data_IF_712143574388
#
_entry.id   IF_712143574388
#
_cell.length_a   1.000
_cell.length_b   1.000
_cell.length_c   1.000
_cell.angle_alpha   90.00
_cell.angle_beta   90.00
_cell.angle_gamma   90.00
#
_symmetry.space_group_name_H-M   'P 1'
#
loop_
_entity.id
_entity.type
_entity.pdbx_description
1 polymer ?
#
# COMPACT_ATOMS: atom_id res chain seq x y z
N UNK A 1 29.16 -14.87 3.81
CA UNK A 1 29.78 -14.57 5.17
C UNK A 1 28.50 -12.92 5.17
N UNK A 2 28.60 -12.70 6.78
CA UNK A 2 28.21 -11.15 6.94
C UNK A 2 29.01 -10.50 6.41
N UNK A 3 28.67 -8.96 5.71
CA UNK A 3 29.86 -7.96 5.58
C UNK A 3 28.80 -6.90 5.78
N UNK A 4 29.79 -5.89 5.88
CA UNK A 4 29.46 -4.55 6.23
C UNK A 4 28.53 -3.90 5.30
N UNK A 5 27.69 -3.14 5.66
CA UNK A 5 27.44 -2.15 4.44
C UNK A 5 27.54 -0.52 4.55
N UNK A 6 28.34 -0.19 3.44
CA UNK A 6 29.29 1.03 3.74
C UNK A 6 27.75 2.33 3.26
N UNK A 7 26.75 1.72 2.34
CA UNK A 7 25.56 3.04 2.60
C UNK A 7 24.91 3.04 4.15
N UNK A 8 24.96 2.04 5.00
CA UNK A 8 24.61 2.47 5.77
C UNK A 8 24.98 3.28 7.32
N UNK A 9 26.40 3.20 6.99
CA UNK A 9 27.25 3.71 7.81
C UNK A 9 26.83 5.54 8.31
N UNK A 10 26.19 6.00 7.23
CA UNK A 10 26.13 7.98 7.37
C UNK A 10 24.31 7.89 8.15
N UNK A 11 24.00 6.45 8.23
CA UNK A 11 22.53 6.92 9.04
C UNK A 11 22.85 6.91 10.10
N UNK A 12 21.59 7.12 11.02
CA UNK A 12 21.86 7.13 12.81
C UNK A 12 21.43 5.58 13.00
N UNK A 13 21.91 5.39 14.69
CA UNK A 13 21.70 4.10 14.97
C UNK A 13 20.65 3.13 14.49
N UNK A 14 19.95 3.74 14.77
CA UNK A 14 18.13 3.63 15.08
C UNK A 14 17.73 3.27 13.77
N UNK A 15 17.92 3.84 12.66
CA UNK A 15 17.90 4.09 11.11
C UNK A 15 18.29 2.66 10.61
N UNK A 16 19.45 2.54 11.18
CA UNK A 16 20.44 1.52 10.80
C UNK A 16 19.68 0.28 11.17
N UNK A 17 18.99 0.41 12.80
CA UNK A 17 18.16 -0.81 13.08
C UNK A 17 16.93 -1.31 12.25
N UNK A 18 16.25 -0.20 11.90
CA UNK A 18 15.18 -0.49 11.31
C UNK A 18 15.29 -0.75 9.84
N UNK A 19 16.03 -0.57 9.33
CA UNK A 19 16.17 -0.90 8.07
C UNK A 19 16.93 -2.18 7.78
N UNK A 20 17.21 -2.91 8.88
CA UNK A 20 17.78 -4.60 9.17
C UNK A 20 16.46 -5.13 9.34
N UNK A 21 15.84 -4.29 10.69
CA UNK A 21 14.17 -5.15 11.01
C UNK A 21 13.30 -4.91 9.92
N UNK A 22 13.46 -4.02 8.79
CA UNK A 22 12.20 -4.29 7.93
C UNK A 22 12.35 -5.65 6.48
N UNK A 23 13.79 -5.61 6.65
CA UNK A 23 14.54 -6.79 5.46
C UNK A 23 13.83 -8.04 6.51
N UNK A 24 14.62 -7.63 7.36
CA UNK A 24 14.12 -9.16 8.36
C UNK A 24 12.94 -9.49 8.68
N UNK A 25 11.87 -8.32 8.75
CA UNK A 25 10.15 -8.50 8.58
C UNK A 25 10.01 -9.35 7.73
N UNK A 26 10.34 -8.22 6.49
CA UNK A 26 9.66 -8.86 5.22
C UNK A 26 9.87 -10.23 4.49
N UNK A 27 11.26 -10.29 5.05
CA UNK A 27 11.02 -12.06 4.25
C UNK A 27 10.32 -12.59 4.75
N UNK A 28 10.20 -12.96 6.59
CA UNK A 28 9.43 -13.77 7.42
C UNK A 28 8.17 -13.13 7.04
N UNK A 29 7.78 -12.39 6.76
CA UNK A 29 5.80 -11.92 6.40
C UNK A 29 6.07 -12.90 5.06
N UNK A 30 6.51 -12.82 4.10
CA UNK A 30 6.39 -13.39 3.37
C UNK A 30 6.55 -14.79 3.27
N UNK A 31 7.47 -16.05 3.65
CA UNK A 31 7.51 -16.92 4.38
C UNK A 31 7.03 -17.54 5.70
N UNK A 32 6.67 -17.14 6.15
CA UNK A 32 5.94 -17.10 7.18
C UNK A 32 4.37 -18.67 6.85
N UNK A 33 4.16 -18.57 6.01
CA UNK A 33 3.74 -19.86 5.86
C UNK A 33 4.08 -21.45 5.38
N UNK A 34 5.65 -21.00 4.69
CA UNK A 34 6.62 -21.58 4.70
C UNK A 34 6.75 -22.87 5.65
N UNK A 35 6.78 -24.31 5.04
CA UNK A 35 6.86 -25.50 5.90
C UNK A 35 8.78 -25.21 7.13
N UNK A 36 9.39 -25.03 6.08
CA UNK A 36 10.64 -24.54 6.53
C UNK A 36 11.11 -23.43 6.61
N UNK A 37 10.20 -22.86 7.36
CA UNK A 37 10.55 -20.86 7.80
C UNK A 37 11.77 -20.92 8.68
N UNK A 38 12.09 -21.69 9.67
CA UNK A 38 13.01 -21.95 10.17
C UNK A 38 14.52 -21.42 9.75
N UNK A 39 14.50 -22.01 8.38
CA UNK A 39 15.60 -21.62 7.62
C UNK A 39 16.01 -19.93 7.69
N UNK A 40 15.14 -19.30 7.65
CA UNK A 40 15.52 -17.61 8.35
C UNK A 40 16.29 -17.78 9.26
N UNK A 41 16.28 -18.41 10.42
CA UNK A 41 17.11 -18.14 11.43
C UNK A 41 19.12 -17.93 10.82
N UNK A 42 19.29 -18.96 9.78
CA UNK A 42 20.66 -18.85 9.42
C UNK A 42 20.29 -17.19 8.56
N UNK A 43 19.60 -16.91 7.46
CA UNK A 43 19.35 -14.87 7.24
C UNK A 43 19.56 -14.19 8.32
N UNK A 44 18.57 -14.97 9.53
CA UNK A 44 18.99 -14.06 10.57
C UNK A 44 20.61 -13.31 11.48
N UNK A 45 20.96 -14.61 11.41
CA UNK A 45 22.54 -14.56 11.78
C UNK A 45 23.22 -13.95 10.80
N UNK A 46 22.94 -13.83 9.60
CA UNK A 46 24.24 -13.12 8.59
C UNK A 46 23.62 -11.67 8.95
N UNK A 47 22.06 -11.21 9.19
CA UNK A 47 21.52 -10.16 8.77
C UNK A 47 21.93 -9.31 10.31
N UNK A 48 22.16 -10.14 11.50
CA UNK A 48 22.33 -9.72 12.75
C UNK A 48 24.41 -9.26 12.43
N UNK A 49 24.94 -10.13 12.27
CA UNK A 49 26.15 -10.19 12.25
C UNK A 49 26.70 -8.74 11.42
N UNK A 50 25.96 -8.94 10.26
CA UNK A 50 25.85 -7.63 8.77
C UNK A 50 25.86 -6.37 9.86
N UNK A 51 24.49 -6.25 10.41
CA UNK A 51 24.58 -4.73 10.89
C UNK A 51 25.59 -4.36 11.92
N UNK A 52 26.29 -5.16 13.19
CA UNK A 52 27.05 -5.10 14.16
C UNK A 52 28.20 -5.08 12.89
N UNK A 53 29.01 -5.32 12.58
CA UNK A 53 29.83 -4.80 11.29
C UNK A 53 29.68 -3.70 11.07
N UNK A 54 29.10 -2.87 10.44
CA UNK A 54 28.35 -1.85 9.90
C UNK A 54 28.35 -1.05 10.65
N UNK A 55 27.87 -1.42 12.30
CA UNK A 55 27.80 -0.10 13.20
C UNK A 55 29.69 -0.35 14.31
N UNK A 56 29.94 -0.99 13.60
CA UNK A 56 31.48 -1.46 14.25
C UNK A 56 32.14 -0.65 13.38
N UNK A 57 32.26 -0.64 11.93
CA UNK A 57 33.21 0.09 10.89
C UNK A 57 32.36 1.61 11.28
N UNK A 58 31.38 1.77 11.34
CA UNK A 58 30.94 3.71 11.86
C UNK A 58 31.69 4.03 12.45
N UNK A 59 31.72 3.97 13.76
CA UNK A 59 32.24 3.88 15.24
C UNK A 59 33.77 3.53 15.29
N UNK A 60 34.73 2.92 14.19
CA UNK A 60 35.76 2.45 14.07
C UNK A 60 36.34 1.66 15.26
N UNK A 61 35.58 0.57 15.83
CA UNK A 61 35.97 -0.41 16.89
C UNK A 61 35.07 -1.89 16.51
N UNK A 62 35.69 -2.77 17.54
CA UNK A 62 35.40 -4.02 16.95
C UNK A 62 34.06 -3.70 17.09
N UNK A 63 33.43 -5.47 16.75
CA UNK A 63 31.96 -5.83 16.48
C UNK A 63 31.86 -6.74 18.03
N UNK A 64 32.64 -7.13 18.83
CA UNK A 64 32.14 -7.43 20.05
C UNK A 64 32.17 -6.05 20.96
N UNK A 65 32.56 -5.03 20.66
CA UNK A 65 32.24 -3.68 21.59
C UNK A 65 31.09 -3.18 20.83
N UNK A 66 30.84 -3.51 19.78
CA UNK A 66 29.24 -2.72 18.93
C UNK A 66 28.09 -3.27 19.98
N UNK A 67 28.23 -4.70 19.71
CA UNK A 67 27.74 -6.02 20.15
C UNK A 67 27.08 -5.21 22.02
N UNK A 68 27.98 -5.23 22.74
CA UNK A 68 28.04 -4.74 23.82
C UNK A 68 27.35 -3.53 23.94
N UNK A 69 27.80 -2.35 23.40
CA UNK A 69 26.84 -1.10 22.97
C UNK A 69 25.58 -1.24 23.27
N UNK A 70 25.11 -1.81 22.39
CA UNK A 70 23.60 -2.10 22.02
C UNK A 70 22.84 -2.99 22.71
N UNK A 71 23.22 -4.02 23.40
CA UNK A 71 22.54 -4.88 24.69
C UNK A 71 22.16 -4.14 25.60
N UNK A 72 20.72 -4.51 25.82
CA UNK A 72 20.30 -4.32 26.99
C UNK A 72 19.00 -5.30 27.39
N UNK A 73 19.41 -5.68 28.13
CA UNK A 73 18.06 -6.67 28.91
C UNK A 73 17.82 -8.03 28.14
N UNK A 74 19.27 -8.41 28.13
CA UNK A 74 19.51 -9.77 26.86
C UNK A 74 19.15 -9.94 25.20
N UNK A 75 18.31 -7.98 25.01
CA UNK A 75 18.09 -7.28 23.84
C UNK A 75 19.36 -7.12 22.89
N UNK A 76 18.89 -6.58 21.66
CA UNK A 76 20.04 -5.49 20.64
C UNK A 76 19.01 -4.52 20.62
N UNK A 77 19.40 -2.54 20.97
CA UNK A 77 18.58 -1.66 21.11
C UNK A 77 19.72 -0.53 20.47
N UNK A 78 18.95 0.37 19.68
CA UNK A 78 19.39 1.59 20.00
C UNK A 78 18.37 2.70 20.17
N UNK A 79 18.93 3.73 21.29
CA UNK A 79 17.84 4.64 21.48
C UNK A 79 17.84 5.95 20.49
N UNK A 80 16.37 6.50 20.22
CA UNK A 80 16.64 7.58 19.64
C UNK A 80 15.50 8.81 20.62
N UNK A 81 16.39 9.78 20.23
CA UNK A 81 14.95 10.99 20.69
C UNK A 81 13.92 11.54 19.72
N UNK A 82 13.04 11.69 20.07
CA UNK A 82 11.62 12.64 18.95
C UNK A 82 10.80 12.93 20.10
N UNK A 83 10.65 14.49 19.46
CA UNK A 83 9.44 15.38 20.27
C UNK A 83 10.04 15.55 22.02
N UNK A 84 11.07 15.35 22.50
CA UNK A 84 11.44 15.41 23.84
C UNK A 84 11.51 13.99 24.42
N UNK A 85 11.04 12.91 23.70
CA UNK A 85 10.49 11.53 24.58
C UNK A 85 11.72 10.79 23.53
N UNK A 86 12.18 10.09 24.93
CA UNK A 86 13.25 8.75 23.97
C UNK A 86 12.61 7.57 23.73
N UNK A 87 12.84 7.17 22.93
CA UNK A 87 12.41 5.61 22.24
C UNK A 87 13.42 4.85 21.70
N UNK A 88 13.44 3.59 21.92
CA UNK A 88 14.06 2.75 21.79
C UNK A 88 13.29 1.81 20.66
N UNK A 89 14.54 1.31 19.61
CA UNK A 89 14.09 0.26 18.82
C UNK A 89 15.15 -0.72 18.93
N UNK A 90 14.44 -1.49 18.97
CA UNK A 90 14.81 -3.23 19.05
C UNK A 90 15.09 -4.09 17.99
N UNK A 91 16.24 -4.57 17.86
CA UNK A 91 16.27 -5.51 16.59
C UNK A 91 15.54 -6.91 16.62
N UNK A 92 14.99 -7.07 15.54
CA UNK A 92 13.75 -8.13 15.76
C UNK A 92 14.30 -9.48 16.17
N UNK A 93 13.51 -10.43 17.31
CA UNK A 93 13.87 -11.41 18.01
C UNK A 93 12.90 -12.25 18.62
N UNK A 94 11.83 -11.95 17.54
CA UNK A 94 10.67 -12.47 18.18
C UNK A 94 10.72 -14.50 17.10
N UNK A 95 11.77 -14.54 16.68
CA UNK A 95 12.18 -16.20 15.65
C UNK A 95 11.00 -16.38 14.47
N UNK A 96 11.30 -17.06 14.09
CA UNK A 96 10.84 -17.77 12.65
C UNK A 96 10.07 -18.85 12.87
N UNK A 97 8.54 -18.79 13.53
CA UNK A 97 7.59 -20.21 13.41
C UNK A 97 6.78 -20.07 12.31
N UNK A 98 6.02 -21.33 11.62
CA UNK A 98 5.47 -21.32 10.92
C UNK A 98 4.24 -20.51 11.83
N UNK A 99 3.13 -19.45 10.33
CA UNK A 99 2.16 -19.45 10.91
C UNK A 99 0.87 -19.96 10.26
N UNK A 100 0.39 -21.23 11.07
CA UNK A 100 -0.44 -21.97 11.07
C UNK A 100 -1.98 -21.33 10.91
N UNK A 101 -1.87 -20.30 11.13
CA UNK A 101 -3.82 -19.25 11.07
C UNK A 101 -3.72 -18.33 10.18
N UNK A 102 -2.81 -18.02 9.49
CA UNK A 102 -3.03 -17.42 7.91
C UNK A 102 -3.35 -18.50 6.61
N UNK A 103 -3.71 -19.99 7.12
CA UNK A 103 -3.89 -20.26 6.18
C UNK A 103 -5.39 -20.29 5.00
N UNK A 104 -6.73 -19.37 5.95
CA UNK A 104 -7.94 -19.33 5.61
C UNK A 104 -7.41 -18.22 4.33
N UNK A 105 -6.93 -17.47 4.47
CA UNK A 105 -7.36 -15.98 4.11
C UNK A 105 -6.61 -15.98 2.36
N UNK A 106 -5.39 -17.17 2.45
CA UNK A 106 -4.30 -16.71 1.39
C UNK A 106 -4.52 -17.49 -0.07
N UNK A 107 -5.48 -18.52 -0.10
CA UNK A 107 -5.96 -19.69 -0.80
C UNK A 107 -7.47 -18.66 -1.29
N UNK A 108 -7.94 -17.56 -1.00
CA UNK A 108 -8.41 -16.75 -1.70
C UNK A 108 -7.67 -16.04 -2.68
N UNK A 109 -7.70 -16.60 -4.65
CA UNK A 109 -6.90 -15.13 -4.84
C UNK A 109 -7.48 -13.87 -4.92
N UNK A 110 -6.98 -12.83 -4.41
CA UNK A 110 -7.01 -11.69 -4.25
C UNK A 110 -8.37 -10.94 -5.33
N UNK A 111 -9.30 -10.11 -4.90
CA UNK A 111 -10.81 -10.33 -5.63
C UNK A 111 -10.00 -9.60 -6.82
N UNK A 112 -9.72 -9.69 -7.65
CA UNK A 112 -9.22 -8.63 -8.64
C UNK A 112 -10.36 -8.30 -9.38
N UNK A 113 -11.58 -8.69 -8.78
CA UNK A 113 -12.83 -7.72 -9.19
C UNK A 113 -12.58 -6.16 -8.75
N UNK A 114 -11.42 -5.50 -9.47
CA UNK A 114 -11.55 -4.05 -9.18
C UNK A 114 -12.93 -4.18 -8.65
N UNK A 115 -13.06 -3.44 -7.66
CA UNK A 115 -14.33 -2.74 -6.67
C UNK A 115 -15.17 -2.02 -8.23
N UNK A 116 -15.82 -2.00 -8.72
CA UNK A 116 -16.36 -1.86 -9.63
C UNK A 116 -16.86 -0.76 -8.92
N UNK A 117 -16.52 0.50 -8.98
CA UNK A 117 -17.37 2.03 -8.23
C UNK A 117 -18.34 2.60 -9.16
N UNK A 118 -19.40 2.59 -8.15
CA UNK A 118 -21.16 2.82 -9.02
C UNK A 118 -21.01 3.95 -9.89
N UNK A 119 -19.77 4.33 -10.01
CA UNK A 119 -19.58 5.50 -10.99
C UNK A 119 -18.11 4.55 -12.77
N UNK A 120 -18.85 3.80 -12.49
CA UNK A 120 -18.10 2.76 -13.65
C UNK A 120 -18.96 2.83 -14.85
N UNK A 121 -18.84 2.94 -15.67
CA UNK A 121 -19.44 2.87 -17.16
C UNK A 121 -19.49 1.79 -17.62
N UNK A 122 -19.43 0.59 -17.55
CA UNK A 122 -19.50 -0.77 -17.71
C UNK A 122 -20.84 -0.88 -17.00
N UNK A 123 -20.77 -1.11 -15.63
CA UNK A 123 -22.22 -1.25 -15.02
C UNK A 123 -23.44 -0.48 -15.42
N UNK A 124 -23.10 0.39 -15.42
CA UNK A 124 -24.15 1.36 -16.29
C UNK A 124 -24.46 1.40 -17.53
N UNK A 125 -23.77 0.62 -18.67
CA UNK A 125 -24.14 0.38 -19.88
C UNK A 125 -25.26 -0.95 -19.71
N UNK A 126 -24.68 -2.04 -18.82
CA UNK A 126 -25.11 -3.19 -18.61
C UNK A 126 -26.63 -3.05 -18.40
N UNK A 127 -26.64 -1.95 -17.36
CA UNK A 127 -28.21 -1.97 -17.15
C UNK A 127 -29.12 -1.79 -17.78
N UNK A 128 -28.91 -1.41 -19.32
CA UNK A 128 -29.41 -0.87 -20.02
C UNK A 128 -30.53 0.14 -19.68
N UNK A 129 -30.35 1.27 -18.42
CA UNK A 129 -30.99 2.18 -18.31
C UNK A 129 -30.92 3.32 -18.49
N UNK A 130 -32.14 4.30 -19.02
CA UNK A 130 -31.15 6.15 -18.89
C UNK A 130 -31.45 6.29 -17.74
N UNK A 131 -29.87 6.82 -17.82
CA UNK A 131 -29.87 7.95 -16.26
C UNK A 131 -30.61 9.29 -16.09
N UNK A 132 -31.42 9.55 -17.08
CA UNK A 132 -32.20 10.58 -17.32
C UNK A 132 -33.62 10.61 -17.20
N UNK A 133 -34.67 10.33 -18.31
CA UNK A 133 -36.09 9.34 -17.94
C UNK A 133 -36.10 7.79 -17.67
N UNK A 134 -35.09 8.25 -17.12
CA UNK A 134 -35.21 6.42 -16.22
C UNK A 134 -35.99 5.15 -16.79
N UNK A 135 -36.19 5.01 -18.34
CA UNK A 135 -36.86 3.77 -19.13
C UNK A 135 -35.17 2.84 -18.71
N UNK A 136 -35.53 1.89 -18.66
CA UNK A 136 -35.03 0.28 -18.81
C UNK A 136 -35.14 -0.74 -20.15
N UNK A 137 -34.37 -1.47 -19.58
CA UNK A 137 -34.69 -2.65 -21.11
C UNK A 137 -34.15 -1.46 -22.87
N UNK A 138 -33.53 -0.47 -23.15
CA UNK A 138 -33.50 0.25 -24.29
C UNK A 138 -32.08 0.43 -24.44
N UNK A 139 -31.81 0.37 -25.37
CA UNK A 139 -30.10 0.95 -26.18
C UNK A 139 -29.74 2.17 -25.58
N UNK A 140 -28.30 2.31 -25.09
CA UNK A 140 -27.92 3.19 -24.50
C UNK A 140 -26.59 3.91 -25.01
N UNK A 141 -26.92 4.94 -25.47
CA UNK A 141 -25.41 5.86 -25.62
C UNK A 141 -24.65 6.57 -24.18
N UNK A 142 -23.73 7.16 -24.25
CA UNK A 142 -22.76 7.87 -23.44
C UNK A 142 -22.51 9.06 -23.85
N UNK A 143 -23.20 10.22 -23.18
CA UNK A 143 -22.91 11.54 -23.21
C UNK A 143 -21.51 11.81 -22.62
N UNK A 144 -20.42 12.19 -22.86
CA UNK A 144 -18.90 12.53 -22.22
C UNK A 144 -18.64 14.04 -22.30
N UNK A 145 -18.16 14.82 -21.30
CA UNK A 145 -17.62 15.56 -21.06
C UNK A 145 -15.77 15.81 -21.34
N UNK A 146 -14.77 16.68 -22.18
CA UNK A 146 -13.78 16.83 -21.54
C UNK A 146 -13.14 16.56 -20.22
N UNK A 147 -13.53 17.68 -19.39
CA UNK A 147 -13.44 18.04 -18.13
C UNK A 147 -14.96 18.74 -17.17
N UNK A 148 -15.06 17.93 -15.93
CA UNK A 148 -15.82 18.72 -14.93
C UNK A 148 -15.72 20.18 -14.60
N UNK A 149 -14.30 20.52 -14.43
CA UNK A 149 -13.97 21.95 -14.27
C UNK A 149 -14.85 22.94 -15.44
N UNK A 150 -14.62 22.43 -16.38
CA UNK A 150 -15.38 23.58 -17.58
C UNK A 150 -16.89 23.44 -17.87
N UNK A 151 -17.40 22.81 -16.65
CA UNK A 151 -18.88 22.71 -16.72
C UNK A 151 -19.26 23.62 -15.69
N UNK A 152 -20.19 24.88 -16.05
CA UNK A 152 -20.31 26.14 -15.26
C UNK A 152 -21.67 25.53 -14.47
N UNK A 153 -22.10 24.59 -14.52
CA UNK A 153 -23.79 24.08 -13.97
C UNK A 153 -24.81 25.18 -14.22
N UNK A 154 -24.57 25.11 -15.58
CA UNK A 154 -25.80 26.56 -16.04
C UNK A 154 -26.82 25.77 -16.43
N UNK A 155 -26.74 24.44 -17.18
CA UNK A 155 -27.77 23.60 -17.40
C UNK A 155 -28.02 22.10 -16.93
N UNK A 156 -29.14 21.74 -16.90
CA UNK A 156 -29.74 21.05 -15.89
C UNK A 156 -28.92 19.88 -15.73
N UNK A 157 -28.29 19.37 -16.63
CA UNK A 157 -27.74 18.05 -17.00
C UNK A 157 -26.05 18.29 -16.84
N UNK A 158 -25.44 19.55 -17.12
CA UNK A 158 -24.45 19.76 -16.12
C UNK A 158 -24.16 20.03 -14.53
N UNK A 159 -25.39 20.32 -13.78
CA UNK A 159 -25.44 20.37 -12.61
C UNK A 159 -25.90 18.68 -12.11
N UNK A 160 -26.23 17.62 -12.60
CA UNK A 160 -26.76 16.20 -12.69
C UNK A 160 -24.85 15.61 -12.99
N UNK A 161 -24.04 15.98 -13.55
CA UNK A 161 -22.84 15.65 -13.81
C UNK A 161 -21.47 16.01 -12.90
N UNK A 162 -22.27 16.77 -12.40
CA UNK A 162 -21.43 18.03 -11.07
C UNK A 162 -21.61 17.38 -9.84
N UNK A 163 -23.07 17.16 -9.64
CA UNK A 163 -23.37 16.64 -8.19
C UNK A 163 -23.14 15.19 -8.27
N UNK A 164 -23.12 14.31 -8.64
CA UNK A 164 -22.41 13.11 -9.74
C UNK A 164 -21.01 12.71 -9.28
N UNK A 165 -20.39 13.82 -9.51
CA UNK A 165 -18.61 13.78 -9.62
C UNK A 165 -18.67 12.98 -11.22
N UNK A 166 -19.09 13.27 -12.44
CA UNK A 166 -18.99 12.42 -13.09
C UNK A 166 -19.14 12.69 -14.40
N UNK A 167 -17.53 12.08 -15.41
CA UNK A 167 -17.72 12.71 -16.96
C UNK A 167 -18.65 12.38 -17.80
N UNK A 168 -19.29 11.54 -17.29
CA UNK A 168 -20.21 10.83 -18.17
C UNK A 168 -21.60 10.48 -17.84
N UNK A 169 -22.31 10.63 -18.85
CA UNK A 169 -24.04 10.25 -18.60
C UNK A 169 -24.48 8.67 -19.76
N UNK A 170 -25.00 8.24 -19.20
CA UNK A 170 -25.42 7.04 -19.83
C UNK A 170 -26.97 7.21 -20.51
N UNK A 171 -27.66 7.92 -21.57
CA UNK A 171 -28.99 8.53 -21.87
C UNK A 171 -29.26 7.23 -22.94
N UNK A 172 -30.84 7.43 -23.17
CA UNK A 172 -30.97 6.47 -23.90
C UNK A 172 -31.11 7.18 -25.63
N UNK A 173 -31.32 7.18 -26.69
CA UNK A 173 -31.44 7.83 -27.98
C UNK A 173 -32.26 8.97 -28.00
N UNK A 174 -33.10 9.37 -27.89
CA UNK A 174 -34.28 10.27 -28.05
C UNK A 174 -33.49 11.27 -26.85
N UNK A 175 -33.12 11.67 -25.70
CA UNK A 175 -32.37 12.30 -24.73
C UNK A 175 -31.54 12.54 -25.15
N UNK A 176 -30.55 11.80 -25.56
CA UNK A 176 -28.54 12.20 -25.97
C UNK A 176 -29.12 13.25 -26.93
N UNK A 177 -29.99 12.93 -27.75
CA UNK A 177 -29.91 13.83 -28.89
C UNK A 177 -31.01 15.47 -27.89
N UNK A 178 -31.81 14.90 -27.37
CA UNK A 178 -32.78 16.35 -26.29
C UNK A 178 -31.35 17.22 -26.01
N UNK A 179 -30.35 16.88 -25.35
CA UNK A 179 -29.55 17.09 -24.77
C UNK A 179 -28.67 18.02 -25.46
N UNK A 180 -28.39 17.41 -26.83
CA UNK A 180 -27.49 18.42 -27.76
C UNK A 180 -28.38 19.14 -28.60
N UNK A 181 -29.59 19.58 -28.53
CA UNK A 181 -30.35 20.59 -29.12
C UNK A 181 -30.57 21.44 -28.01
N UNK A 182 -30.29 21.38 -26.82
CA UNK A 182 -30.60 22.28 -25.35
C UNK A 182 -31.87 22.46 -25.15
N UNK A 183 -32.60 21.16 -25.19
CA UNK A 183 -34.25 21.02 -24.59
C UNK A 183 -33.93 20.76 -22.88
N UNK A 184 -32.67 20.78 -22.32
CA UNK A 184 -32.49 20.30 -21.33
C UNK A 184 -31.38 21.63 -20.53
N UNK A 185 -31.56 22.91 -21.40
CA UNK A 185 -30.80 24.06 -20.58
C UNK A 185 -31.63 24.32 -20.17
#
# INVERSE_FOLDING_TARGET
MPVQRTALINMKDHETFQQYNWEIRGLYNYYRLANNVSVLNKFYYVMKYSMFKTLAAKYNTSMRKAMKKYQSDGRYSACYERNGKVYRMYLYDNGFRRDKTALWDMDELPRTSPRMNSNEIAPRLRSRRCEWCGNTDIDVEVHHVKKLSELKGEKLWEQVMLKKKRKTLVLCKECHQKLHQGFYD
#
